data_IF_364675600646
#
_entry.id   IF_364675600646
#
_cell.length_a   1.000
_cell.length_b   1.000
_cell.length_c   1.000
_cell.angle_alpha   90.00
_cell.angle_beta   90.00
_cell.angle_gamma   90.00
#
_symmetry.space_group_name_H-M   'P 1'
#
loop_
_entity.id
_entity.type
_entity.pdbx_description
1 polymer ?
#
# COMPACT_ATOMS: atom_id res chain seq x y z
N UNK A 1 10.26 14.40 21.03
CA UNK A 1 10.40 14.39 19.46
C UNK A 1 9.38 15.52 18.93
N UNK A 2 10.27 16.53 18.73
CA UNK A 2 9.35 17.66 18.48
C UNK A 2 7.81 18.02 17.19
N UNK A 3 7.10 17.91 18.16
CA UNK A 3 5.93 18.17 16.61
C UNK A 3 6.06 18.90 15.38
N UNK A 4 7.08 19.62 15.23
CA UNK A 4 7.03 20.49 14.11
C UNK A 4 8.04 19.67 13.16
N UNK A 5 8.78 18.57 13.79
CA UNK A 5 9.64 17.71 12.80
C UNK A 5 7.87 16.89 11.41
N UNK A 6 7.22 16.56 12.91
CA UNK A 6 5.86 15.95 12.18
C UNK A 6 5.39 16.74 10.79
N UNK A 7 5.25 18.29 11.84
CA UNK A 7 4.26 18.99 10.49
C UNK A 7 4.94 19.21 8.95
N UNK A 8 6.42 19.80 9.35
CA UNK A 8 7.40 19.81 8.28
C UNK A 8 7.49 18.28 7.31
N UNK A 9 7.12 16.91 7.67
CA UNK A 9 7.11 15.82 7.21
C UNK A 9 5.74 15.66 6.30
N UNK A 10 4.47 16.04 7.24
CA UNK A 10 2.69 16.40 6.70
C UNK A 10 2.99 17.15 5.59
N UNK A 11 3.96 18.48 5.64
CA UNK A 11 3.70 19.47 4.46
C UNK A 11 4.51 19.38 3.21
N UNK A 12 5.81 18.37 3.50
CA UNK A 12 5.95 17.74 2.74
C UNK A 12 5.31 16.38 1.69
N UNK A 13 4.99 16.00 2.18
CA UNK A 13 3.93 14.58 2.03
C UNK A 13 2.78 15.29 1.33
N UNK A 14 1.56 16.37 1.79
CA UNK A 14 1.19 16.66 1.26
C UNK A 14 0.95 17.72 -0.35
N UNK A 15 2.36 18.27 -0.34
CA UNK A 15 2.99 18.66 -1.39
C UNK A 15 3.45 17.83 -2.78
N UNK A 16 3.90 16.81 -1.95
CA UNK A 16 4.81 15.70 -2.79
C UNK A 16 3.52 15.15 -4.30
N UNK A 17 2.56 14.52 -3.03
CA UNK A 17 1.15 13.75 -3.21
C UNK A 17 -0.25 14.28 -4.31
N UNK A 18 0.21 15.87 -3.95
CA UNK A 18 -0.43 16.53 -5.07
C UNK A 18 -1.64 17.60 -4.33
N UNK A 19 -1.37 17.71 -3.12
CA UNK A 19 -2.44 18.51 -2.91
C UNK A 19 -2.85 19.89 -2.94
N UNK A 20 -1.51 20.50 -3.78
CA UNK A 20 -1.63 21.69 -4.60
C UNK A 20 -2.60 21.65 -5.43
N UNK A 21 -2.98 20.56 -6.08
CA UNK A 21 -3.89 20.34 -7.19
C UNK A 21 -5.37 20.70 -6.58
N UNK A 22 -5.40 20.10 -5.68
CA UNK A 22 -6.97 20.33 -4.78
C UNK A 22 -7.27 21.64 -4.68
N UNK A 23 -6.36 22.40 -4.61
CA UNK A 23 -6.88 23.81 -4.59
C UNK A 23 -7.58 24.65 -5.43
N UNK A 24 -6.94 24.12 -6.90
CA UNK A 24 -7.61 24.92 -8.06
C UNK A 24 -8.46 24.85 -8.60
N UNK A 25 -9.43 23.17 -8.40
CA UNK A 25 -10.60 23.12 -8.88
C UNK A 25 -11.98 23.27 -8.42
N UNK A 26 -12.41 24.70 -8.52
CA UNK A 26 -13.74 25.17 -8.36
C UNK A 26 -14.65 24.92 -9.81
N UNK A 27 -15.73 23.63 -9.72
CA UNK A 27 -16.03 23.05 -10.57
C UNK A 27 -17.61 24.64 -11.04
N UNK A 28 -16.94 24.82 -12.23
CA UNK A 28 -18.13 25.69 -12.99
C UNK A 28 -19.56 25.07 -12.81
N UNK A 29 -20.36 25.52 -12.46
CA UNK A 29 -22.01 25.41 -12.18
C UNK A 29 -22.50 25.85 -14.12
N UNK A 30 -22.78 24.67 -14.58
CA UNK A 30 -23.55 24.79 -15.75
C UNK A 30 -24.97 24.19 -15.50
N UNK A 31 -26.46 25.40 -16.00
CA UNK A 31 -27.40 25.32 -16.03
C UNK A 31 -28.00 24.94 -17.43
N UNK A 32 -28.57 24.06 -17.43
CA UNK A 32 -30.00 23.81 -18.21
C UNK A 32 -29.25 22.99 -19.49
N UNK A 33 -30.16 22.23 -20.67
CA UNK A 33 -30.45 21.93 -21.82
C UNK A 33 -31.34 20.86 -21.96
N UNK A 34 -32.85 20.59 -22.16
CA UNK A 34 -33.32 19.21 -22.73
C UNK A 34 -33.16 19.51 -24.11
N UNK A 35 -33.01 18.02 -24.31
CA UNK A 35 -33.31 17.28 -25.84
C UNK A 35 -33.82 16.21 -26.17
N UNK A 36 -34.39 15.97 -26.57
CA UNK A 36 -34.83 14.59 -27.07
C UNK A 36 -34.64 13.96 -28.22
N UNK A 37 -34.23 12.75 -28.76
CA UNK A 37 -34.37 11.85 -29.97
C UNK A 37 -35.24 10.16 -29.52
N UNK A 38 -36.07 9.65 -29.96
CA UNK A 38 -35.99 8.34 -29.82
C UNK A 38 -35.56 7.16 -31.07
N UNK A 39 -35.99 6.27 -31.44
CA UNK A 39 -35.94 4.99 -31.00
C UNK A 39 -35.34 3.91 -32.33
N UNK A 40 -35.02 2.32 -31.51
CA UNK A 40 -34.48 0.80 -32.25
C UNK A 40 -35.35 0.74 -33.70
N UNK A 41 -34.89 -0.12 -34.47
CA UNK A 41 -34.95 -1.51 -34.37
C UNK A 41 -33.80 -2.61 -34.68
N UNK A 42 -34.24 -3.68 -33.89
CA UNK A 42 -34.82 -5.04 -34.03
C UNK A 42 -34.26 -5.74 -35.18
N UNK A 43 -34.08 -7.48 -34.64
CA UNK A 43 -33.68 -8.54 -35.47
C UNK A 43 -33.49 -9.61 -34.35
N UNK A 44 -34.24 -10.43 -34.28
CA UNK A 44 -34.14 -11.68 -33.94
C UNK A 44 -33.26 -13.05 -34.43
N UNK A 45 -32.16 -13.77 -33.97
CA UNK A 45 -32.69 -15.01 -32.95
C UNK A 45 -32.12 -16.25 -34.51
N UNK A 46 -31.05 -16.83 -33.91
CA UNK A 46 -31.24 -18.80 -34.24
C UNK A 46 -30.09 -19.07 -33.38
N UNK A 47 -30.18 -20.53 -32.97
CA UNK A 47 -29.91 -21.34 -31.53
C UNK A 47 -29.31 -22.74 -32.48
N UNK A 48 -28.56 -23.01 -31.70
CA UNK A 48 -27.34 -24.38 -32.14
C UNK A 48 -26.28 -24.73 -31.66
N UNK A 49 -26.35 -25.89 -31.15
CA UNK A 49 -25.19 -26.42 -29.88
C UNK A 49 -24.74 -27.51 -30.44
N UNK A 50 -24.09 -28.85 -30.00
CA UNK A 50 -22.76 -28.89 -29.56
C UNK A 50 -21.35 -29.43 -29.87
N UNK A 51 -20.23 -29.33 -29.33
CA UNK A 51 -19.19 -30.12 -29.23
C UNK A 51 -18.00 -30.11 -28.43
N UNK A 52 -17.29 -31.04 -27.87
CA UNK A 52 -15.99 -31.63 -27.56
C UNK A 52 -15.67 -31.60 -26.36
N UNK A 53 -15.71 -32.63 -25.47
CA UNK A 53 -14.64 -33.15 -24.42
C UNK A 53 -13.24 -32.46 -24.48
N UNK A 54 -12.48 -32.44 -23.36
CA UNK A 54 -10.95 -33.52 -23.40
C UNK A 54 -10.56 -32.53 -22.33
N UNK A 55 -10.72 -32.76 -21.10
CA UNK A 55 -9.70 -33.54 -20.04
C UNK A 55 -8.08 -33.39 -19.64
N UNK A 56 -8.02 -33.02 -18.26
CA UNK A 56 -6.63 -32.84 -17.68
C UNK A 56 -5.26 -31.87 -18.05
N UNK A 57 -4.63 -31.05 -16.68
CA UNK A 57 -3.97 -31.95 -15.88
C UNK A 57 -3.37 -31.17 -14.85
N UNK A 58 -3.09 -31.36 -13.94
CA UNK A 58 -3.30 -30.68 -12.20
C UNK A 58 -1.73 -30.00 -12.61
N UNK A 59 -1.65 -28.77 -11.86
CA UNK A 59 -0.47 -28.38 -11.34
C UNK A 59 -0.60 -27.36 -10.29
N UNK A 60 -0.34 -27.94 -9.42
CA UNK A 60 -0.51 -27.23 -7.72
C UNK A 60 0.50 -25.74 -7.63
N UNK A 61 -1.00 -24.85 -7.34
CA UNK A 61 -0.08 -23.45 -7.02
C UNK A 61 -0.67 -22.73 -5.75
N UNK A 62 0.29 -22.66 -4.99
CA UNK A 62 -0.71 -21.75 -3.79
C UNK A 62 -1.60 -20.86 -3.65
N UNK A 63 -2.12 -20.48 -2.87
CA UNK A 63 -3.12 -19.34 -2.72
C UNK A 63 -2.96 -18.39 -2.52
N UNK A 64 -2.54 -17.81 -4.27
CA UNK A 64 -2.92 -16.52 -4.92
C UNK A 64 -4.65 -16.18 -4.69
N UNK A 65 -4.69 -15.40 -3.90
CA UNK A 65 -5.93 -14.63 -3.80
C UNK A 65 -6.36 -14.20 -4.83
N UNK A 66 -7.42 -15.50 -5.18
CA UNK A 66 -8.45 -14.88 -6.88
C UNK A 66 -9.22 -14.17 -6.34
N UNK A 67 -9.03 -12.38 -6.57
CA UNK A 67 -9.26 -11.28 -6.37
C UNK A 67 -10.70 -12.09 -7.65
N UNK A 68 -12.02 -12.11 -6.92
CA UNK A 68 -13.18 -12.38 -7.92
C UNK A 68 -13.12 -11.35 -8.70
N UNK A 69 -13.75 -11.53 -10.27
CA UNK A 69 -14.07 -11.30 -11.07
C UNK A 69 -14.85 -10.10 -10.96
N UNK A 70 -14.77 -8.24 -10.67
CA UNK A 70 -15.76 -7.62 -11.26
C UNK A 70 -14.88 -6.28 -11.70
N UNK A 71 -14.65 -5.97 -12.90
CA UNK A 71 -14.10 -4.98 -13.56
C UNK A 71 -15.07 -5.20 -15.00
N UNK A 72 -16.30 -5.17 -15.06
CA UNK A 72 -17.40 -5.16 -16.46
C UNK A 72 -16.73 -3.87 -16.77
N UNK A 73 -16.55 -4.06 -18.05
CA UNK A 73 -15.84 -2.43 -19.38
C UNK A 73 -16.86 -1.80 -18.85
N UNK A 74 -15.64 -0.55 -18.85
CA UNK A 74 -16.31 0.43 -18.10
C UNK A 74 -15.77 1.63 -19.59
N UNK A 75 -17.23 1.57 -20.38
CA UNK A 75 -17.24 2.37 -21.51
C UNK A 75 -17.49 3.70 -20.98
N UNK A 76 -16.71 4.46 -20.77
CA UNK A 76 -16.61 5.96 -20.18
C UNK A 76 -18.41 6.95 -20.40
N UNK A 77 -18.75 7.08 -19.10
CA UNK A 77 -19.70 7.57 -17.98
C UNK A 77 -19.80 7.29 -16.62
N UNK A 78 -18.59 7.76 -16.12
CA UNK A 78 -18.47 8.06 -14.79
C UNK A 78 -19.59 9.29 -14.38
N UNK A 79 -20.39 8.98 -13.84
CA UNK A 79 -21.30 10.18 -12.95
C UNK A 79 -20.43 10.40 -12.11
N UNK A 80 -21.13 11.82 -12.26
CA UNK A 80 -19.79 13.15 -11.69
C UNK A 80 -20.04 12.26 -10.16
N UNK A 81 -18.74 12.65 -9.55
CA UNK A 81 -18.61 12.05 -8.15
C UNK A 81 -19.24 13.70 -7.29
N UNK A 82 -20.39 12.98 -6.66
CA UNK A 82 -20.75 14.07 -5.62
C UNK A 82 -20.21 13.95 -4.21
N UNK A 83 -20.14 14.98 -3.46
CA UNK A 83 -20.74 15.33 -1.93
C UNK A 83 -21.61 14.77 -1.73
N UNK A 84 -22.29 13.11 -1.17
CA UNK A 84 -23.05 13.19 -0.48
C UNK A 84 -22.62 13.19 1.21
N UNK A 85 -23.17 13.09 1.66
CA UNK A 85 -23.54 12.70 3.25
C UNK A 85 -22.47 11.71 3.28
N UNK A 86 -22.74 10.73 3.36
CA UNK A 86 -21.61 9.19 4.27
C UNK A 86 -20.39 9.48 3.97
N UNK A 87 -20.20 10.03 2.55
CA UNK A 87 -18.61 10.58 1.92
C UNK A 87 -18.09 11.44 2.63
N UNK A 88 -18.81 12.99 2.75
CA UNK A 88 -18.60 13.79 3.60
C UNK A 88 -17.97 13.51 5.14
N UNK A 89 -18.41 12.47 5.76
CA UNK A 89 -18.88 11.68 7.38
C UNK A 89 -17.25 11.33 7.01
N UNK A 90 -16.81 10.32 5.96
CA UNK A 90 -15.58 9.42 5.80
C UNK A 90 -14.37 10.37 5.83
N UNK A 91 -14.53 11.64 4.91
CA UNK A 91 -13.44 12.34 4.60
C UNK A 91 -13.63 12.90 6.56
N UNK A 92 -14.69 13.57 6.91
CA UNK A 92 -14.40 14.26 7.85
C UNK A 92 -13.38 12.80 9.39
N UNK A 93 -14.30 11.75 9.52
CA UNK A 93 -13.57 10.86 9.92
C UNK A 93 -11.99 10.77 9.95
N UNK A 94 -11.44 10.88 8.50
CA UNK A 94 -10.30 10.69 8.07
C UNK A 94 -9.06 11.85 8.59
N UNK A 95 -9.74 12.77 8.19
CA UNK A 95 -9.04 14.49 8.72
C UNK A 95 -8.97 14.46 9.78
N UNK A 96 -9.90 13.96 10.55
CA UNK A 96 -10.17 13.64 12.12
C UNK A 96 -9.32 12.95 12.77
N UNK A 97 -8.71 11.12 12.00
CA UNK A 97 -7.87 10.36 12.14
C UNK A 97 -6.10 11.58 12.19
N UNK A 98 -6.24 11.84 11.53
CA UNK A 98 -5.04 12.46 10.53
C UNK A 98 -4.62 13.96 11.81
N UNK A 99 -5.46 14.42 11.97
CA UNK A 99 -5.48 15.39 12.44
C UNK A 99 -5.25 15.41 14.43
N UNK A 100 -6.01 14.37 15.06
CA UNK A 100 -5.64 13.62 16.13
C UNK A 100 -4.53 12.79 16.46
N UNK A 101 -3.85 12.34 15.68
CA UNK A 101 -2.81 12.09 15.49
C UNK A 101 -1.47 12.40 15.90
N UNK A 102 -1.83 13.54 14.88
CA UNK A 102 -0.24 14.38 14.82
C UNK A 102 -0.29 15.43 15.64
N UNK A 103 -1.62 16.25 16.04
CA UNK A 103 -1.47 17.39 16.94
C UNK A 103 -1.99 17.42 18.39
N UNK A 104 -2.74 15.87 18.73
CA UNK A 104 -3.38 15.64 19.90
C UNK A 104 -1.89 14.32 20.41
N UNK A 105 -1.39 13.86 19.71
CA UNK A 105 -0.84 12.77 19.50
C UNK A 105 -1.65 11.31 19.92
N UNK A 106 -2.93 11.72 19.58
CA UNK A 106 -4.01 10.42 19.63
C UNK A 106 -3.57 9.05 19.23
N UNK A 107 -4.02 7.81 20.18
CA UNK A 107 -3.72 6.65 19.37
C UNK A 107 -3.91 6.44 18.32
N UNK A 108 -3.52 6.09 17.13
CA UNK A 108 -4.17 6.01 15.85
C UNK A 108 -5.13 4.70 15.66
N UNK A 109 -5.58 3.48 16.59
CA UNK A 109 -6.01 2.00 16.46
C UNK A 109 -7.44 2.98 16.78
N UNK A 110 -7.38 3.44 18.65
CA UNK A 110 -8.66 4.13 19.12
C UNK A 110 -9.30 5.15 18.64
N UNK A 111 -8.42 5.91 17.69
CA UNK A 111 -9.20 6.91 16.80
C UNK A 111 -9.75 6.24 15.83
N UNK A 112 -9.32 5.11 14.86
CA UNK A 112 -9.78 4.20 14.01
C UNK A 112 -11.00 3.59 14.56
N UNK A 113 -11.31 2.64 15.44
CA UNK A 113 -12.15 2.02 15.81
C UNK A 113 -13.17 3.03 16.12
N UNK A 114 -13.25 4.23 17.15
CA UNK A 114 -13.80 5.30 17.70
C UNK A 114 -14.60 5.88 16.11
N UNK A 115 -14.10 6.01 15.31
CA UNK A 115 -14.37 6.68 13.82
C UNK A 115 -15.12 5.43 13.20
N UNK A 116 -15.01 4.39 13.54
CA UNK A 116 -15.77 3.20 12.46
C UNK A 116 -17.28 2.87 13.08
N UNK A 117 -16.92 3.18 14.57
CA UNK A 117 -17.96 2.90 15.41
C UNK A 117 -19.07 3.98 14.97
N UNK A 118 -18.79 5.51 15.00
CA UNK A 118 -19.41 6.82 14.70
C UNK A 118 -19.99 6.45 13.30
N UNK A 119 -19.52 5.96 12.52
CA UNK A 119 -19.72 5.75 10.58
C UNK A 119 -20.70 4.57 10.68
N UNK A 120 -20.23 3.89 11.69
CA UNK A 120 -21.41 2.44 11.70
C UNK A 120 -22.53 2.85 12.10
N UNK A 121 -22.83 3.80 12.96
CA UNK A 121 -24.28 3.88 13.64
C UNK A 121 -24.79 4.91 12.94
N UNK A 122 -23.98 6.00 12.22
CA UNK A 122 -24.82 7.07 10.81
C UNK A 122 -25.35 6.55 9.50
N UNK A 123 -24.31 5.54 9.13
CA UNK A 123 -24.54 4.82 8.10
C UNK A 123 -23.93 3.18 8.46
N UNK A 124 -25.36 2.75 8.60
CA UNK A 124 -25.28 1.08 8.71
C UNK A 124 -25.49 0.48 7.68
N UNK A 125 -26.00 1.25 6.16
CA UNK A 125 -25.85 0.45 5.11
C UNK A 125 -24.58 -0.04 4.65
N UNK A 126 -23.49 1.07 4.91
CA UNK A 126 -22.31 1.17 4.45
C UNK A 126 -21.57 0.66 5.66
N UNK A 127 -21.59 0.01 7.02
CA UNK A 127 -20.66 -0.99 7.53
C UNK A 127 -21.18 -2.24 7.20
N UNK A 128 -21.92 -2.88 6.43
CA UNK A 128 -22.34 -4.34 5.99
C UNK A 128 -21.17 -5.13 5.03
N UNK A 129 -20.41 -5.34 5.45
CA UNK A 129 -19.70 -6.27 4.52
C UNK A 129 -18.69 -5.25 4.62
N UNK A 130 -18.23 -4.13 5.86
CA UNK A 130 -16.53 -3.44 6.01
C UNK A 130 -15.95 -4.23 6.29
N UNK A 131 -15.92 -5.37 7.38
CA UNK A 131 -15.19 -6.62 7.96
C UNK A 131 -14.78 -7.46 7.18
N UNK A 132 -14.82 -7.89 6.50
CA UNK A 132 -14.90 -8.40 5.36
C UNK A 132 -13.66 -8.41 4.21
N UNK A 133 -13.81 -6.63 4.18
CA UNK A 133 -12.86 -6.04 3.63
C UNK A 133 -11.50 -5.74 4.08
N UNK A 134 -11.17 -5.76 6.03
CA UNK A 134 -10.14 -5.97 6.51
C UNK A 134 -9.44 -7.00 5.99
N UNK A 135 -7.84 -6.19 5.83
CA UNK A 135 -6.83 -7.38 5.16
C UNK A 135 -6.16 -8.07 6.46
N UNK A 136 -7.38 -8.81 7.54
CA UNK A 136 -7.15 -9.67 8.21
C UNK A 136 -5.71 -10.78 8.42
N UNK A 137 -5.18 -11.23 6.96
CA UNK A 137 -4.29 -11.81 6.92
C UNK A 137 -3.01 -10.56 6.97
N UNK A 138 -2.64 -9.69 6.55
CA UNK A 138 -1.37 -8.91 7.13
C UNK A 138 -1.86 -8.90 8.44
N UNK A 139 -3.22 -8.32 9.36
CA UNK A 139 -2.79 -8.13 10.53
C UNK A 139 -2.62 -9.19 11.49
N UNK A 140 -3.02 -10.48 11.24
CA UNK A 140 -2.20 -11.36 11.97
C UNK A 140 -0.58 -11.72 11.43
N UNK A 141 -0.40 -11.48 10.10
CA UNK A 141 0.84 -11.45 10.17
C UNK A 141 1.59 -10.69 11.05
N UNK A 142 1.42 -8.95 10.94
CA UNK A 142 1.94 -8.20 12.17
C UNK A 142 2.05 -8.86 13.42
N UNK A 143 1.02 -8.96 13.99
CA UNK A 143 0.52 -9.73 15.19
C UNK A 143 1.67 -10.63 15.39
N UNK A 144 1.49 -11.80 14.49
CA UNK A 144 2.61 -13.04 14.81
C UNK A 144 3.83 -12.78 14.62
N UNK A 145 4.21 -11.72 13.93
CA UNK A 145 5.58 -11.16 13.88
C UNK A 145 6.43 -10.22 15.38
N UNK A 146 5.63 -9.42 15.67
CA UNK A 146 5.54 -8.42 16.99
C UNK A 146 5.51 -9.93 18.10
N UNK A 147 4.92 -10.67 18.23
CA UNK A 147 5.08 -12.02 19.34
C UNK A 147 6.11 -12.58 19.20
N UNK A 148 6.72 -13.08 17.83
CA UNK A 148 7.72 -14.41 17.50
C UNK A 148 8.99 -13.25 18.16
N UNK A 149 9.12 -11.77 17.53
CA UNK A 149 10.25 -11.05 18.22
C UNK A 149 10.40 -10.76 19.69
N UNK A 150 8.89 -10.01 20.41
CA UNK A 150 8.86 -10.41 21.96
C UNK A 150 9.48 -12.00 22.48
N UNK A 151 9.27 -13.06 21.67
CA UNK A 151 9.86 -13.97 22.22
C UNK A 151 11.25 -14.34 22.09
N UNK A 152 11.75 -13.89 21.06
CA UNK A 152 13.22 -13.77 20.69
C UNK A 152 14.31 -12.89 22.04
N UNK A 153 13.38 -11.78 22.28
CA UNK A 153 13.70 -11.04 23.13
C UNK A 153 13.51 -11.52 24.49
N UNK A 154 12.71 -12.01 25.27
CA UNK A 154 12.41 -12.90 26.20
C UNK A 154 13.74 -13.57 26.28
N UNK A 155 13.99 -14.73 24.88
CA UNK A 155 15.23 -15.62 24.93
C UNK A 155 16.71 -15.20 24.87
N UNK A 156 16.47 -13.85 24.93
CA UNK A 156 18.09 -13.02 24.71
C UNK A 156 18.71 -12.97 23.53
N UNK A 157 17.91 -13.32 22.70
CA UNK A 157 18.21 -13.60 21.33
C UNK A 157 18.98 -12.35 20.48
N UNK A 158 18.13 -11.40 20.85
CA UNK A 158 18.14 -10.00 20.63
C UNK A 158 19.62 -9.54 21.05
N UNK A 159 19.62 -9.57 22.39
CA UNK A 159 20.99 -9.44 22.94
C UNK A 159 21.94 -9.90 22.55
N UNK A 160 22.11 -11.36 22.30
CA UNK A 160 22.77 -12.24 22.34
C UNK A 160 23.47 -11.55 20.34
N UNK A 161 22.56 -11.66 19.46
CA UNK A 161 22.82 -10.87 18.25
C UNK A 161 23.38 -9.60 18.35
N UNK A 162 22.69 -8.60 18.96
CA UNK A 162 23.18 -7.18 19.31
C UNK A 162 24.61 -7.14 19.86
N UNK A 163 25.13 -8.47 20.93
CA UNK A 163 26.63 -8.32 21.16
C UNK A 163 27.78 -9.38 20.02
N UNK A 164 27.18 -9.71 19.44
CA UNK A 164 27.72 -10.22 18.30
C UNK A 164 27.79 -9.68 17.07
N UNK A 165 26.50 -8.55 16.61
CA UNK A 165 26.95 -7.35 15.58
C UNK A 165 27.48 -6.37 16.00
N UNK A 166 27.71 -5.93 17.61
CA UNK A 166 28.62 -4.80 17.82
C UNK A 166 30.19 -4.94 18.04
N UNK A 167 30.63 -7.12 17.53
CA UNK A 167 31.85 -6.90 17.36
C UNK A 167 31.80 -7.63 15.96
N UNK A 168 31.14 -7.43 15.01
CA UNK A 168 31.13 -6.75 13.64
C UNK A 168 30.96 -5.33 13.32
N UNK A 169 31.90 -5.32 12.43
CA UNK A 169 32.11 -3.78 12.39
C UNK A 169 31.09 -3.20 10.94
N UNK A 170 30.45 -4.12 10.99
CA UNK A 170 29.18 -4.13 9.80
C UNK A 170 27.94 -3.82 9.49
N UNK A 171 27.44 -2.93 10.95
CA UNK A 171 25.81 -2.86 11.51
C UNK A 171 25.12 -1.95 10.09
N UNK A 172 26.31 -1.18 9.07
CA UNK A 172 25.47 -0.48 8.13
C UNK A 172 25.47 -1.28 6.88
N UNK A 173 25.81 -2.99 6.91
CA UNK A 173 25.40 -3.90 5.83
C UNK A 173 24.00 -4.51 6.20
N UNK A 174 23.54 -4.46 7.60
CA UNK A 174 22.98 -4.81 8.30
C UNK A 174 21.62 -4.22 7.36
N UNK A 175 21.43 -2.81 7.87
CA UNK A 175 20.39 -1.93 7.51
C UNK A 175 20.63 -1.85 6.00
N UNK A 176 21.59 -2.12 5.21
CA UNK A 176 21.29 -2.83 3.70
C UNK A 176 20.82 -3.48 3.72
N UNK A 177 20.75 -4.46 3.96
CA UNK A 177 20.08 -5.83 3.74
C UNK A 177 18.52 -6.21 4.22
N UNK A 178 18.25 -5.26 5.49
CA UNK A 178 16.73 -4.95 5.65
C UNK A 178 16.45 -4.43 4.57
N UNK A 179 16.71 -3.47 4.42
CA UNK A 179 16.39 -2.15 2.66
C UNK A 179 16.28 -3.52 1.63
N UNK A 180 17.26 -4.32 1.20
CA UNK A 180 17.35 -4.69 -0.22
C UNK A 180 16.41 -5.73 0.49
N UNK A 181 15.78 -6.55 1.40
CA UNK A 181 14.99 -7.56 2.08
C UNK A 181 13.40 -6.97 1.72
N UNK A 182 13.28 -5.61 2.40
CA UNK A 182 12.19 -5.02 1.90
C UNK A 182 11.95 -5.08 0.78
N UNK A 183 12.72 -4.15 -0.42
CA UNK A 183 12.45 -3.98 -2.03
C UNK A 183 12.03 -5.17 -2.69
N UNK A 184 13.04 -6.28 -2.11
CA UNK A 184 12.82 -7.54 -3.54
C UNK A 184 11.25 -8.49 -3.13
N UNK A 185 11.26 -8.33 -1.37
CA UNK A 185 9.56 -8.99 -1.15
C UNK A 185 8.77 -8.41 -1.32
N UNK A 186 8.70 -6.85 -0.94
CA UNK A 186 7.51 -5.78 -1.51
C UNK A 186 7.27 -5.75 -2.62
N UNK A 187 7.89 -6.29 -3.91
CA UNK A 187 7.56 -6.47 -5.47
C UNK A 187 6.45 -7.27 -5.50
N UNK A 188 6.15 -8.43 -4.41
CA UNK A 188 5.44 -9.83 -4.39
C UNK A 188 4.61 -9.47 -3.52
N UNK A 189 4.90 -9.10 -2.84
CA UNK A 189 3.71 -9.23 -1.38
C UNK A 189 2.96 -7.26 -0.95
N UNK A 190 2.51 -7.52 0.23
CA UNK A 190 1.84 -6.31 0.83
C UNK A 190 3.28 -5.60 1.50
N UNK A 191 3.24 -4.42 1.24
CA UNK A 191 3.97 -3.30 1.32
C UNK A 191 3.70 -2.76 3.02
N UNK A 192 2.64 -2.91 3.29
CA UNK A 192 2.14 -3.06 4.90
C UNK A 192 2.33 -3.45 5.94
N UNK A 193 2.33 -5.36 4.87
CA UNK A 193 2.96 -6.15 5.72
C UNK A 193 4.42 -6.39 6.03
N UNK A 194 5.02 -6.25 5.58
CA UNK A 194 6.55 -5.73 5.26
C UNK A 194 7.53 -4.94 5.80
N UNK A 195 6.28 -3.92 5.39
CA UNK A 195 7.35 -2.47 7.00
C UNK A 195 7.07 -3.47 8.84
N UNK A 196 5.26 -3.82 8.69
CA UNK A 196 5.22 -4.19 10.04
C UNK A 196 6.23 -6.03 10.45
N UNK A 197 6.64 -6.31 9.63
CA UNK A 197 7.84 -7.68 9.84
C UNK A 197 9.33 -6.58 9.49
N UNK A 198 9.45 -5.95 8.90
CA UNK A 198 10.68 -5.85 9.13
C UNK A 198 11.43 -4.78 10.07
N UNK A 199 10.41 -3.76 10.59
CA UNK A 199 10.69 -2.87 11.22
C UNK A 199 11.18 -3.42 12.58
N UNK A 200 10.66 -4.06 13.17
CA UNK A 200 10.81 -5.25 14.74
C UNK A 200 12.40 -5.48 14.16
N UNK A 201 13.07 -6.23 12.92
CA UNK A 201 13.95 -6.61 12.76
C UNK A 201 15.08 -5.46 12.95
N UNK A 202 14.87 -4.23 12.89
CA UNK A 202 15.62 -3.33 12.63
C UNK A 202 15.54 -2.75 14.19
N UNK A 203 15.31 -3.06 15.06
CA UNK A 203 15.15 -2.88 16.43
C UNK A 203 16.29 -2.98 17.27
N UNK A 204 16.74 -3.76 16.97
CA UNK A 204 18.77 -4.59 17.52
C UNK A 204 19.45 -3.65 17.08
N UNK A 205 19.75 -3.02 15.86
CA UNK A 205 20.22 -2.13 15.47
C UNK A 205 20.37 -0.74 15.48
N UNK A 206 19.15 -0.21 15.93
CA UNK A 206 18.50 1.06 16.08
C UNK A 206 19.26 1.07 18.01
N UNK A 207 18.50 0.35 18.67
CA UNK A 207 19.22 -0.07 20.12
C UNK A 207 20.40 0.21 20.34
N UNK A 208 21.69 -0.37 19.41
CA UNK A 208 23.46 0.27 19.02
C UNK A 208 23.41 1.29 19.22
N UNK A 209 22.96 2.45 18.88
CA UNK A 209 23.17 3.75 18.25
C UNK A 209 24.10 3.79 17.21
N UNK A 210 24.16 2.82 16.73
CA UNK A 210 25.13 2.94 15.36
C UNK A 210 24.27 3.20 13.87
N UNK A 211 23.20 3.26 14.03
CA UNK A 211 21.98 3.48 12.95
C UNK A 211 20.95 4.65 13.52
N UNK A 212 20.82 5.74 12.97
CA UNK A 212 19.63 6.65 13.41
C UNK A 212 18.37 5.92 12.96
N UNK A 213 17.13 5.79 13.47
CA UNK A 213 16.19 5.22 13.81
C UNK A 213 15.50 5.75 12.18
N UNK A 214 15.17 7.09 12.58
CA UNK A 214 14.56 7.71 11.51
C UNK A 214 15.08 7.25 10.25
N UNK A 215 16.48 7.38 10.32
CA UNK A 215 17.08 7.14 8.46
C UNK A 215 17.12 5.54 8.42
N UNK A 216 16.95 5.29 9.09
CA UNK A 216 16.57 3.61 8.55
C UNK A 216 15.28 3.12 8.22
N UNK A 217 14.05 3.92 9.05
CA UNK A 217 12.64 3.29 8.93
C UNK A 217 12.97 3.94 7.38
N UNK A 218 13.01 5.25 7.18
CA UNK A 218 12.73 6.04 6.55
C UNK A 218 13.43 5.27 4.78
N UNK A 219 14.31 4.68 4.56
CA UNK A 219 15.15 4.22 3.88
C UNK A 219 14.17 2.84 3.78
N UNK A 220 14.37 2.18 4.33
CA UNK A 220 13.39 1.03 4.32
C UNK A 220 11.68 1.09 3.55
N UNK A 221 11.37 2.22 4.09
CA UNK A 221 9.73 2.68 3.66
C UNK A 221 9.77 3.14 2.40
N UNK A 222 10.96 3.60 1.64
CA UNK A 222 10.99 4.16 0.31
C UNK A 222 11.23 3.06 -0.40
N UNK A 223 12.46 2.50 0.42
CA UNK A 223 12.77 1.23 -0.45
C UNK A 223 11.79 0.43 -1.10
N UNK A 224 11.11 -0.08 0.34
CA UNK A 224 9.92 -0.95 -0.18
C UNK A 224 8.58 -0.30 -1.15
N UNK A 225 8.40 0.96 -0.96
CA UNK A 225 7.48 1.55 -1.77
C UNK A 225 7.21 1.79 -2.67
N UNK A 226 8.98 2.33 -3.72
CA UNK A 226 9.21 2.20 -5.02
C UNK A 226 9.01 1.06 -5.45
N UNK A 227 9.40 0.30 -5.41
CA UNK A 227 9.24 -1.17 -6.00
C UNK A 227 7.52 -1.87 -6.68
N UNK A 228 6.52 -1.15 -5.83
CA UNK A 228 5.00 -1.10 -5.92
C UNK A 228 4.92 -0.94 -7.11
N UNK A 229 5.81 -0.35 -8.33
CA UNK A 229 5.00 -0.79 -9.38
C UNK A 229 5.65 -1.74 -10.41
N UNK A 230 6.06 -2.55 -9.81
CA UNK A 230 6.10 -3.72 -10.45
C UNK A 230 5.04 -4.62 -10.97
N UNK A 231 5.11 -5.34 -12.30
CA UNK A 231 3.72 -5.99 -12.55
C UNK A 231 3.60 -7.06 -12.01
N UNK A 232 4.03 -7.36 -10.80
CA UNK A 232 3.39 -8.38 -9.53
C UNK A 232 3.19 -8.44 -8.73
N UNK A 233 3.29 -6.88 -8.38
CA UNK A 233 2.28 -5.64 -7.40
C UNK A 233 0.52 -5.40 -8.26
N UNK A 234 -0.25 -5.71 -7.05
CA UNK A 234 -1.55 -5.22 -7.22
C UNK A 234 -1.95 -3.63 -8.05
N UNK A 235 -0.78 -3.12 -7.82
CA UNK A 235 -0.93 -1.66 -8.60
C UNK A 235 -0.23 -1.85 -9.93
N UNK A 236 0.85 -2.45 -10.63
CA UNK A 236 1.61 -2.78 -11.75
C UNK A 236 0.49 -4.03 -12.22
N UNK A 237 -0.20 -4.72 -11.85
CA UNK A 237 -1.00 -5.79 -12.30
C UNK A 237 -1.88 -4.99 -12.83
N UNK A 238 -2.61 -4.08 -12.53
CA UNK A 238 -3.68 -3.70 -12.92
C UNK A 238 -3.32 -2.24 -14.41
N UNK A 239 -2.40 -1.78 -14.12
CA UNK A 239 -1.80 -1.17 -15.24
C UNK A 239 -1.39 -1.72 -16.28
N UNK A 240 -0.64 -3.31 -15.90
CA UNK A 240 -0.11 -4.00 -17.10
C UNK A 240 -1.86 -4.90 -18.04
N UNK A 241 -3.10 -4.68 -16.93
CA UNK A 241 -3.82 -5.46 -17.63
C UNK A 241 -5.04 -4.34 -18.25
N UNK A 242 -5.04 -2.79 -17.82
CA UNK A 242 -5.58 -1.90 -18.59
C UNK A 242 -4.79 -1.47 -19.68
N UNK A 243 -3.85 -2.37 -20.56
CA UNK A 243 -2.63 -1.61 -21.55
C UNK A 243 -3.46 -2.16 -22.62
N UNK A 244 -3.64 -1.49 -23.49
CA UNK A 244 -3.93 -2.21 -24.62
C UNK A 244 -3.00 -3.33 -25.20
N UNK A 245 -3.66 -4.44 -26.12
CA UNK A 245 -3.17 -5.56 -26.40
C UNK A 245 -1.79 -5.57 -27.05
N UNK A 246 -1.98 -5.11 -28.05
CA UNK A 246 -0.36 -4.25 -29.09
C UNK A 246 0.66 -4.08 -28.23
N UNK A 247 -0.04 -3.30 -26.44
CA UNK A 247 0.95 -2.77 -25.82
C UNK A 247 1.52 -3.51 -24.58
N UNK A 248 1.17 -4.69 -23.97
CA UNK A 248 0.83 -5.00 -23.00
C UNK A 248 2.12 -5.78 -22.39
N UNK A 249 2.72 -6.19 -23.51
CA UNK A 249 4.13 -7.21 -23.90
C UNK A 249 5.27 -5.91 -23.55
N UNK A 250 5.61 -4.98 -24.39
CA UNK A 250 5.99 -3.76 -23.75
C UNK A 250 5.92 -2.74 -22.82
N UNK A 251 4.82 -2.91 -21.84
CA UNK A 251 4.23 -2.52 -20.87
C UNK A 251 4.93 -3.56 -19.90
N UNK A 252 4.65 -4.38 -19.48
CA UNK A 252 5.06 -5.65 -18.77
C UNK A 252 6.70 -5.74 -18.72
N UNK A 253 7.14 -5.96 -20.03
CA UNK A 253 8.66 -5.89 -19.91
C UNK A 253 9.19 -4.66 -19.46
N UNK A 254 8.91 -3.96 -19.45
CA UNK A 254 9.32 -2.41 -18.66
C UNK A 254 9.16 -1.97 -17.12
N UNK A 255 7.71 -2.52 -17.01
CA UNK A 255 7.88 -2.71 -15.31
C UNK A 255 8.45 -3.68 -15.10
N UNK A 256 8.21 -4.81 -15.24
CA UNK A 256 9.56 -5.99 -15.15
C UNK A 256 10.78 -5.63 -14.64
N UNK A 257 11.95 -4.65 -15.90
CA UNK A 257 12.78 -3.99 -15.46
C UNK A 257 13.16 -3.03 -14.94
N UNK A 258 12.18 -2.47 -15.20
CA UNK A 258 12.32 -1.17 -13.57
C UNK A 258 12.01 -1.79 -12.67
N UNK A 259 11.06 -2.95 -12.08
CA UNK A 259 11.10 -3.53 -10.67
C UNK A 259 11.75 -4.10 -10.37
N UNK A 260 12.96 -4.76 -11.65
CA UNK A 260 13.91 -5.34 -10.83
C UNK A 260 14.99 -4.73 -10.69
N UNK A 261 15.83 -3.55 -11.39
CA UNK A 261 16.69 -2.10 -11.38
C UNK A 261 16.26 -2.01 -9.73
N UNK A 262 15.02 -1.58 -10.11
CA UNK A 262 14.86 -0.09 -8.88
C UNK A 262 14.94 -0.75 -7.33
N UNK A 263 14.38 -2.59 -7.31
CA UNK A 263 14.80 -3.26 -6.36
C UNK A 263 16.21 -3.42 -5.55
N UNK A 264 17.17 -2.84 -6.56
CA UNK A 264 18.65 -3.32 -6.20
C UNK A 264 19.17 -1.70 -5.69
N UNK A 265 18.74 -0.71 -6.82
CA UNK A 265 18.85 0.96 -6.83
C UNK A 265 18.35 1.83 -5.89
N UNK A 266 17.17 1.35 -5.57
CA UNK A 266 16.33 1.73 -4.11
C UNK A 266 17.21 2.12 -2.92
N UNK A 267 17.16 0.41 -2.35
CA UNK A 267 18.08 0.51 -1.26
C UNK A 267 19.22 1.01 -1.27
N UNK A 268 20.31 0.94 -2.25
CA UNK A 268 21.50 1.37 -1.82
C UNK A 268 21.21 3.09 -1.92
N UNK A 269 20.95 3.69 -3.08
CA UNK A 269 20.51 5.04 -2.90
C UNK A 269 19.82 5.36 -1.70
N UNK A 270 18.70 5.04 -1.12
CA UNK A 270 18.18 5.35 0.29
C UNK A 270 18.58 5.54 1.45
N UNK A 271 19.98 4.10 1.45
CA UNK A 271 21.07 3.51 2.59
C UNK A 271 22.05 4.71 2.39
N UNK A 272 22.51 4.89 1.07
CA UNK A 272 23.72 6.18 1.08
C UNK A 272 23.31 6.99 1.44
N UNK A 273 21.84 7.69 1.19
CA UNK A 273 21.47 8.84 1.71
C UNK A 273 20.67 9.42 2.92
N UNK A 274 20.15 8.18 3.61
CA UNK A 274 19.55 8.32 5.04
C UNK A 274 20.37 7.61 5.81
N UNK A 275 20.84 6.56 5.80
CA UNK A 275 21.64 5.46 7.04
C UNK A 275 22.80 5.69 6.95
N UNK A 276 23.75 6.22 6.28
CA UNK A 276 25.55 6.68 6.13
C UNK A 276 25.54 8.31 6.85
N UNK A 277 24.56 9.06 6.44
CA UNK A 277 24.72 10.36 6.99
C UNK A 277 24.38 10.58 8.22
N UNK A 278 23.43 9.45 9.10
CA UNK A 278 22.52 9.02 9.68
C UNK A 278 23.66 8.16 11.26
N UNK A 279 24.46 7.76 10.68
CA UNK A 279 26.07 7.51 11.54
C UNK A 279 27.10 8.05 11.77
N UNK A 280 26.84 9.14 11.46
CA UNK A 280 28.13 9.99 11.41
C UNK A 280 27.86 10.98 12.35
#
# INVERSE_FOLDING_TARGET
MDGRFNVGLCVVVCFVFGGRQLLGQCAPTHTGGTGSAGPAPGGEQDDGPPGGQLVEAGGTSGPALAIAKNTATATADTPPVRLDGPRTLTLLGLLSLVGGALFFDLDVGLMALSITVVLSLVSPKSAKGAVERCAWSTVLLVCGIVTYVSQMERMGTIDYLGKEVASIQAPLVGALLICLIGAVVSAFASTTGMLGALIPLAVPFLLDGQVGAVGLITALAISASVVDASPFSTSGALVTANTPEEQRDFVFRRLTAWGLGIAVVAPLVTWGLFVVPGSL
#
